data_IF_843576266304
#
_entry.id   IF_843576266304
#
_cell.length_a   1.000
_cell.length_b   1.000
_cell.length_c   1.000
_cell.angle_alpha   90.00
_cell.angle_beta   90.00
_cell.angle_gamma   90.00
#
_symmetry.space_group_name_H-M   'P 1'
#
loop_
_entity.id
_entity.type
_entity.pdbx_description
1 polymer ?
#
# COMPACT_ATOMS: atom_id res chain seq x y z
N UNK A 1 15.46 -4.54 2.93
CA UNK A 1 14.45 -4.14 2.56
C UNK A 1 14.61 -4.12 1.53
N UNK A 2 15.14 -2.98 0.67
CA UNK A 2 15.11 -2.59 -0.07
C UNK A 2 15.01 -3.72 -1.81
N UNK A 3 16.03 -4.85 -1.44
CA UNK A 3 16.44 -5.86 -2.06
C UNK A 3 14.97 -6.56 -2.82
N UNK A 4 14.46 -6.75 -1.19
CA UNK A 4 13.21 -8.21 -1.58
C UNK A 4 12.09 -7.02 -1.88
N UNK A 5 11.58 -5.72 -1.69
CA UNK A 5 11.32 -4.66 -2.33
C UNK A 5 11.10 -5.01 -3.67
N UNK A 6 12.31 -4.79 -4.49
CA UNK A 6 12.70 -5.07 -6.41
C UNK A 6 12.35 -6.17 -6.45
N UNK A 7 12.52 -7.62 -5.61
CA UNK A 7 12.41 -8.90 -6.09
C UNK A 7 10.69 -8.74 -6.24
N UNK A 8 10.10 -8.15 -5.18
CA UNK A 8 8.47 -8.36 -5.16
C UNK A 8 7.89 -7.63 -6.58
N UNK A 9 8.92 -6.46 -7.05
CA UNK A 9 8.36 -5.97 -8.36
C UNK A 9 8.74 -6.76 -9.30
N UNK A 10 9.52 -7.17 -9.36
CA UNK A 10 10.25 -7.86 -10.86
C UNK A 10 9.18 -9.42 -10.57
N UNK A 11 8.92 -9.94 -9.56
CA UNK A 11 8.25 -11.02 -9.62
C UNK A 11 6.51 -10.50 -10.03
N UNK A 12 5.97 -9.70 -9.57
CA UNK A 12 4.97 -9.53 -10.07
C UNK A 12 4.95 -8.40 -11.52
N UNK A 13 5.75 -8.24 -11.96
CA UNK A 13 6.20 -7.86 -13.40
C UNK A 13 6.55 -9.33 -14.36
N UNK A 14 6.65 -10.23 -14.11
CA UNK A 14 6.46 -11.75 -14.91
C UNK A 14 5.03 -11.98 -14.38
N UNK A 15 4.49 -12.23 -13.42
CA UNK A 15 3.25 -12.61 -13.43
C UNK A 15 1.48 -11.53 -13.84
N UNK A 16 2.27 -10.55 -13.42
CA UNK A 16 1.21 -9.40 -14.59
C UNK A 16 1.84 -8.23 -15.52
N UNK A 17 0.89 -7.96 -16.37
CA UNK A 17 0.97 -6.63 -17.24
C UNK A 17 2.01 -5.44 -16.67
N UNK A 18 2.51 -4.40 -16.85
CA UNK A 18 2.55 -3.26 -16.18
C UNK A 18 1.81 -2.10 -15.70
N UNK A 19 0.81 -2.14 -16.65
CA UNK A 19 -0.59 -1.52 -16.57
C UNK A 19 -1.17 -1.81 -14.84
N UNK A 20 -1.09 -3.08 -14.90
CA UNK A 20 -1.55 -3.23 -13.35
C UNK A 20 -0.98 -3.14 -12.48
N UNK A 21 0.42 -2.31 -12.36
CA UNK A 21 0.96 -1.64 -11.18
C UNK A 21 -0.26 -0.07 -10.81
N UNK A 22 -0.54 0.02 -11.90
CA UNK A 22 -1.87 1.60 -11.57
C UNK A 22 -3.45 0.84 -11.49
N UNK A 23 -3.48 -0.22 -11.99
CA UNK A 23 -4.75 -1.14 -11.22
C UNK A 23 -5.48 -1.91 -9.87
N UNK A 24 -3.92 -2.30 -9.45
CA UNK A 24 -4.17 -2.47 -8.00
C UNK A 24 -3.47 -2.05 -6.98
N UNK A 25 -4.13 -1.28 -5.97
CA UNK A 25 -4.02 -0.18 -4.49
C UNK A 25 -2.62 -1.27 -3.81
N UNK A 26 -2.43 -2.35 -3.76
CA UNK A 26 -1.67 -3.38 -3.27
C UNK A 26 0.29 -2.90 -4.22
N UNK A 27 -0.05 -2.55 -5.63
CA UNK A 27 1.17 -2.57 -5.89
C UNK A 27 1.44 -1.12 -5.76
N UNK A 28 0.46 -0.12 -5.46
CA UNK A 28 0.69 1.04 -5.09
C UNK A 28 1.42 1.24 -3.86
N UNK A 29 0.94 0.27 -2.80
CA UNK A 29 1.53 0.25 -1.94
C UNK A 29 3.11 -0.37 -1.96
N UNK A 30 2.93 -1.71 -2.32
CA UNK A 30 4.83 -1.89 -3.50
C UNK A 30 5.36 -0.71 -3.30
N UNK A 31 5.29 -0.53 -4.51
CA UNK A 31 5.97 0.87 -5.40
C UNK A 31 6.01 2.03 -4.56
N UNK A 32 5.57 2.68 -3.84
CA UNK A 32 5.53 3.38 -2.65
C UNK A 32 6.78 3.32 -1.71
N UNK A 33 6.77 2.09 -0.76
CA UNK A 33 7.41 1.62 0.37
C UNK A 33 9.08 1.46 -0.43
N UNK A 34 9.16 1.13 -1.63
CA UNK A 34 10.33 1.21 -2.06
C UNK A 34 10.89 2.70 -2.42
N UNK A 35 9.87 3.63 -3.32
CA UNK A 35 10.30 4.63 -3.17
C UNK A 35 11.29 5.49 -2.01
N UNK A 36 10.10 4.78 -0.89
CA UNK A 36 10.31 5.46 0.60
C UNK A 36 11.72 5.21 0.83
N UNK A 37 12.06 4.01 0.94
CA UNK A 37 13.60 3.12 1.22
C UNK A 37 14.30 3.52 0.36
N UNK A 38 14.40 3.95 -1.09
CA UNK A 38 15.29 4.90 -2.07
C UNK A 38 15.36 6.23 -1.35
N UNK A 39 14.36 7.01 -0.82
CA UNK A 39 14.59 8.19 -0.65
C UNK A 39 15.05 8.33 0.72
N UNK A 40 14.63 7.73 2.00
CA UNK A 40 15.79 7.58 2.96
C UNK A 40 16.74 6.95 2.80
N UNK A 41 17.30 6.48 2.01
CA UNK A 41 19.00 5.85 1.42
C UNK A 41 19.50 7.04 1.01
N UNK A 42 18.56 8.19 -0.23
CA UNK A 42 19.14 9.46 -0.61
C UNK A 42 19.81 10.29 0.25
N UNK A 43 18.43 10.65 1.09
CA UNK A 43 18.83 11.36 1.95
C UNK A 43 19.94 11.49 3.39
N UNK A 44 19.73 9.99 4.06
CA UNK A 44 21.24 10.11 4.45
C UNK A 44 22.46 10.84 4.21
N UNK A 45 22.20 11.01 2.48
CA UNK A 45 23.68 12.03 2.15
C UNK A 45 23.70 12.88 1.68
N UNK A 46 22.33 12.97 0.63
CA UNK A 46 21.66 14.09 0.38
C UNK A 46 20.53 15.52 1.15
N UNK A 47 20.82 16.28 1.81
CA UNK A 47 19.34 16.72 2.39
C UNK A 47 18.40 17.25 1.61
N UNK A 48 18.62 17.30 0.41
CA UNK A 48 17.61 17.55 -0.50
C UNK A 48 16.05 16.44 -0.30
N UNK A 49 16.84 15.58 -0.28
CA UNK A 49 15.85 14.02 -0.17
C UNK A 49 15.32 13.82 0.82
N UNK A 50 15.44 14.58 1.68
CA UNK A 50 14.53 14.17 2.96
C UNK A 50 13.20 14.25 2.89
N UNK A 51 12.62 15.99 2.32
CA UNK A 51 11.43 15.93 2.21
C UNK A 51 10.44 14.88 1.43
N UNK A 52 11.15 14.17 0.10
CA UNK A 52 10.22 13.33 -0.33
C UNK A 52 10.64 11.58 0.41
N UNK A 53 11.64 11.37 1.31
CA UNK A 53 11.85 10.37 1.58
C UNK A 53 10.42 10.60 2.61
N UNK A 54 10.69 11.72 3.62
CA UNK A 54 9.08 11.61 4.60
C UNK A 54 7.63 11.46 3.73
N UNK A 55 7.54 12.21 2.80
CA UNK A 55 6.24 12.20 1.40
C UNK A 55 5.93 10.67 1.41
N UNK A 56 7.21 10.05 0.65
CA UNK A 56 6.92 8.78 0.33
C UNK A 56 6.72 7.93 1.61
N UNK A 57 7.70 8.44 2.40
CA UNK A 57 6.77 7.25 3.79
C UNK A 57 5.55 7.28 4.12
N UNK A 58 5.15 8.41 4.48
CA UNK A 58 3.78 8.30 5.05
C UNK A 58 2.82 8.22 3.45
N UNK A 59 2.90 8.56 2.51
CA UNK A 59 2.72 7.57 1.39
C UNK A 59 2.75 6.32 1.76
N UNK A 60 3.35 5.70 1.74
CA UNK A 60 3.47 4.27 2.04
C UNK A 60 3.22 3.36 3.33
N UNK A 61 3.07 3.82 4.33
CA UNK A 61 2.83 3.46 6.14
C UNK A 61 1.11 3.53 5.52
N UNK A 62 0.78 4.83 5.35
CA UNK A 62 -1.06 5.10 5.35
C UNK A 62 -1.57 3.54 3.94
N UNK A 63 -0.87 3.65 3.18
CA UNK A 63 -1.34 2.65 2.37
C UNK A 63 -1.03 0.93 2.73
N UNK A 64 -0.49 0.98 3.36
CA UNK A 64 -0.10 -0.46 3.89
C UNK A 64 -0.65 -0.53 4.99
N UNK A 65 -1.02 0.08 6.26
CA UNK A 65 -1.54 -0.07 7.31
C UNK A 65 -2.89 0.01 6.66
N UNK A 66 -3.94 0.37 5.44
CA UNK A 66 -5.25 0.32 4.95
C UNK A 66 -4.96 -1.30 3.75
N UNK A 67 -4.15 -1.45 3.15
CA UNK A 67 -4.00 -2.29 2.34
C UNK A 67 -4.16 -3.96 3.37
N UNK A 68 -3.03 -4.30 4.36
CA UNK A 68 -2.59 -5.50 5.13
C UNK A 68 -3.81 -5.78 5.82
N UNK A 69 -4.65 -5.34 6.69
CA UNK A 69 -5.92 -5.57 7.08
C UNK A 69 -7.31 -5.74 6.31
N UNK A 70 -7.42 -5.27 4.96
CA UNK A 70 -8.44 -5.72 4.25
C UNK A 70 -7.94 -6.63 3.57
N UNK A 71 -6.92 -6.91 3.24
CA UNK A 71 -6.99 -8.54 2.39
C UNK A 71 -6.72 -9.35 3.37
N UNK A 72 -6.11 -9.10 4.47
CA UNK A 72 -6.58 -10.56 5.64
C UNK A 72 -7.38 -10.25 6.30
N UNK A 73 -8.54 -9.53 6.59
CA UNK A 73 -9.78 -9.58 7.04
C UNK A 73 -11.18 -9.82 5.96
N UNK A 74 -10.87 -9.08 4.68
CA UNK A 74 -11.88 -8.97 3.69
C UNK A 74 -11.45 -10.52 2.27
N UNK A 75 -10.14 -10.00 1.67
CA UNK A 75 -9.78 -10.84 0.34
C UNK A 75 -9.25 -12.00 1.01
N UNK A 76 -8.46 -12.32 1.62
CA UNK A 76 -7.40 -13.30 1.74
C UNK A 76 -8.58 -14.98 2.30
N UNK A 77 -9.90 -14.30 2.90
CA UNK A 77 -10.57 -15.67 3.11
C UNK A 77 -11.70 -15.64 1.95
N UNK A 78 -11.87 -15.14 1.26
CA UNK A 78 -12.20 -15.02 0.07
C UNK A 78 -11.71 -15.67 -1.33
N UNK A 79 -10.05 -15.60 -1.29
CA UNK A 79 -9.09 -16.33 -2.26
C UNK A 79 -8.42 -17.30 -2.12
N UNK A 80 -8.00 -17.28 -0.95
CA UNK A 80 -6.94 -19.06 -0.39
C UNK A 80 -8.00 -19.78 -0.54
N UNK A 81 -9.36 -19.95 -0.60
CA UNK A 81 -10.02 -21.89 -0.34
C UNK A 81 -9.97 -21.34 -2.13
N UNK A 82 -9.43 -20.53 -2.88
CA UNK A 82 -10.27 -20.67 -4.46
C UNK A 82 -8.68 -21.15 -4.82
N UNK A 83 -7.75 -20.85 -4.29
CA UNK A 83 -6.54 -21.60 -4.92
C UNK A 83 -6.43 -23.08 -4.60
N UNK A 84 -6.10 -24.20 -5.48
CA UNK A 84 -5.38 -25.56 -4.85
C UNK A 84 -4.38 -25.67 -4.27
N UNK A 85 -4.19 -26.71 -3.55
CA UNK A 85 -2.86 -27.14 -2.61
C UNK A 85 -1.60 -27.57 -4.24
N UNK A 86 -1.51 -27.37 -5.02
CA UNK A 86 -0.34 -27.11 -6.48
C UNK A 86 0.68 -26.80 -5.93
N UNK A 87 1.61 -26.63 -6.61
CA UNK A 87 3.07 -26.13 -6.18
C UNK A 87 2.40 -24.58 -6.67
N UNK A 88 1.82 -24.06 -8.07
CA UNK A 88 1.45 -22.87 -8.04
C UNK A 88 0.59 -22.19 -7.63
N UNK A 89 -0.93 -23.05 -6.59
CA UNK A 89 -1.28 -22.34 -5.75
C UNK A 89 -0.47 -22.51 -4.75
N UNK A 90 0.24 -22.52 -4.00
CA UNK A 90 0.84 -22.18 -2.89
C UNK A 90 2.10 -21.29 -2.96
N UNK A 91 2.75 -21.11 -4.14
CA UNK A 91 3.54 -19.92 -4.73
C UNK A 91 2.63 -19.14 -4.78
N UNK A 92 0.90 -19.05 -5.32
CA UNK A 92 -0.23 -17.30 -5.36
C UNK A 92 0.18 -17.57 -3.70
N UNK A 93 -0.35 -18.31 -3.27
CA UNK A 93 -0.48 -17.95 -1.72
C UNK A 93 0.83 -17.16 -1.05
N UNK A 94 1.57 -17.40 -1.17
CA UNK A 94 3.04 -16.95 -0.83
C UNK A 94 3.13 -15.51 -1.34
N UNK A 95 2.87 -15.30 -2.82
CA UNK A 95 2.81 -14.32 -3.54
C UNK A 95 2.14 -13.18 -3.30
N UNK A 96 1.06 -13.33 -2.56
CA UNK A 96 -0.13 -12.77 -1.86
C UNK A 96 0.35 -12.14 -0.48
N UNK A 97 0.60 -13.27 0.45
CA UNK A 97 0.64 -12.93 1.47
C UNK A 97 2.27 -11.98 1.51
N UNK A 98 3.23 -12.17 0.97
CA UNK A 98 4.61 -11.43 0.94
C UNK A 98 4.23 -9.92 0.30
N UNK A 99 3.35 -9.78 -0.37
CA UNK A 99 2.92 -8.46 -1.52
C UNK A 99 2.16 -7.48 -0.18
N UNK A 100 1.37 -8.25 0.51
CA UNK A 100 0.32 -7.85 1.57
C UNK A 100 0.56 -7.22 2.49
N UNK A 101 1.98 -8.27 2.88
CA UNK A 101 2.33 -8.03 4.88
C UNK A 101 3.99 -7.15 4.59
N UNK A 102 5.01 -7.32 3.67
CA UNK A 102 6.17 -7.26 3.78
C UNK A 102 6.21 -5.84 3.83
N UNK A 103 5.45 -5.29 2.81
CA UNK A 103 5.62 -3.69 2.93
C UNK A 103 5.15 -2.70 4.09
N UNK A 104 4.30 -3.50 4.82
CA UNK A 104 4.01 -2.90 6.22
C UNK A 104 4.99 -3.04 7.02
N UNK A 105 5.38 -3.86 7.04
CA UNK A 105 6.74 -4.32 7.96
C UNK A 105 7.90 -3.58 7.46
N UNK A 106 8.18 -3.30 6.15
CA UNK A 106 9.37 -2.51 5.92
C UNK A 106 8.91 -1.01 6.01
N UNK A 107 8.23 -0.45 5.59
CA UNK A 107 7.30 1.03 6.37
C UNK A 107 7.74 1.50 7.54
N UNK A 108 7.43 0.62 8.42
CA UNK A 108 7.39 0.43 10.00
C UNK A 108 9.03 0.49 10.17
N UNK A 109 9.47 -0.17 9.96
CA UNK A 109 10.96 -0.63 10.13
C UNK A 109 11.64 0.41 9.18
N UNK A 110 11.86 1.01 7.83
CA UNK A 110 12.04 1.93 7.46
C UNK A 110 12.22 3.73 8.63
N UNK A 111 10.80 3.65 9.21
CA UNK A 111 10.55 5.10 9.53
C UNK A 111 10.93 4.51 11.03
N UNK A 112 11.04 3.67 11.56
CA UNK A 112 11.74 3.35 12.71
C UNK A 112 13.45 3.19 12.77
N UNK A 113 13.71 2.99 11.66
CA UNK A 113 15.49 3.29 11.65
C UNK A 113 16.08 4.57 11.19
N UNK A 114 15.05 5.10 10.17
CA UNK A 114 15.51 6.91 9.97
C UNK A 114 15.37 8.24 10.96
N UNK A 115 14.56 7.53 12.39
CA UNK A 115 14.22 8.40 12.89
C UNK A 115 13.07 9.57 12.32
N UNK A 116 12.08 8.65 11.90
CA UNK A 116 11.14 9.59 10.56
C UNK A 116 10.14 10.20 11.28
N UNK A 117 9.93 11.33 11.79
CA UNK A 117 8.50 12.35 11.85
C UNK A 117 7.87 12.47 10.99
N UNK A 118 6.72 12.07 11.40
CA UNK A 118 5.22 12.02 10.90
C UNK A 118 4.50 13.26 10.48
N UNK A 119 4.34 13.77 9.73
CA UNK A 119 2.97 14.85 9.82
C UNK A 119 1.66 14.85 10.12
N UNK A 120 0.83 14.72 11.13
CA UNK A 120 -0.05 14.11 11.50
C UNK A 120 -1.24 15.01 10.61
N UNK A 121 -0.78 16.58 10.12
CA UNK A 121 -1.93 17.06 9.33
C UNK A 121 -1.76 16.72 7.86
N UNK A 122 -1.20 15.90 7.55
CA UNK A 122 -0.86 15.60 6.20
C UNK A 122 -2.41 14.30 6.24
N UNK A 123 -2.87 13.67 7.05
CA UNK A 123 -4.14 12.90 7.44
C UNK A 123 -5.21 13.17 6.23
N UNK A 124 -5.46 14.67 6.03
CA UNK A 124 -6.52 14.88 4.21
C UNK A 124 -5.27 14.88 3.27
N UNK A 125 -4.17 14.80 3.33
CA UNK A 125 -4.07 14.47 1.68
C UNK A 125 -3.76 12.66 1.81
N UNK A 126 -3.90 11.95 2.73
CA UNK A 126 -4.13 10.46 2.99
C UNK A 126 -5.77 10.19 2.03
N UNK A 127 -6.13 11.27 2.60
CA UNK A 127 -7.99 10.48 2.39
C UNK A 127 -7.96 11.29 1.00
N UNK A 128 -7.16 12.00 0.55
CA UNK A 128 -7.17 12.05 -0.99
C UNK A 128 -6.76 11.28 -1.96
N UNK A 129 -5.64 10.65 -1.28
CA UNK A 129 -4.66 9.04 -1.82
C UNK A 129 -5.36 8.28 -2.18
N UNK A 130 -5.95 8.18 -0.98
CA UNK A 130 -7.28 6.66 -0.96
C UNK A 130 -8.51 7.12 -1.82
N UNK A 131 -9.02 8.42 -1.71
CA UNK A 131 -9.98 8.68 -2.71
C UNK A 131 -9.97 8.50 -4.39
N UNK A 132 -8.47 8.72 -4.93
CA UNK A 132 -8.21 8.66 -5.91
C UNK A 132 -7.85 7.36 -6.49
N UNK A 133 -7.70 6.40 -5.56
CA UNK A 133 -7.88 5.23 -6.37
C UNK A 133 -8.97 4.43 -6.70
N UNK A 134 -10.12 5.26 -6.23
CA UNK A 134 -11.61 5.09 -7.15
C UNK A 134 -11.55 5.17 -8.71
N UNK A 135 -10.50 6.15 -9.14
CA UNK A 135 -10.12 6.04 -10.93
C UNK A 135 -9.59 4.98 -11.30
N UNK A 136 -8.75 4.72 -10.90
CA UNK A 136 -7.54 3.73 -10.88
C UNK A 136 -7.65 2.38 -11.31
N UNK A 137 -9.15 2.11 -10.59
CA UNK A 137 -10.04 0.84 -10.10
C UNK A 137 -11.24 0.43 -11.20
N UNK A 138 -11.77 2.17 -11.57
CA UNK A 138 -12.78 2.23 -12.26
C UNK A 138 -12.47 1.91 -14.01
N UNK A 139 -11.18 2.54 -14.01
CA UNK A 139 -10.04 2.52 -15.40
C UNK A 139 -9.81 0.93 -15.50
N UNK A 140 -9.44 0.29 -14.67
CA UNK A 140 -8.69 -1.23 -14.55
C UNK A 140 -10.19 -2.20 -14.73
N UNK A 141 -11.64 -1.58 -13.91
CA UNK A 141 -12.28 -2.88 -14.20
C UNK A 141 -12.73 -2.83 -15.26
N UNK A 142 -13.34 -1.13 -16.17
CA UNK A 142 -13.95 -1.55 -17.53
C UNK A 142 -12.60 -2.13 -18.68
N UNK A 143 -11.00 -1.92 -18.31
CA UNK A 143 -10.04 -2.64 -19.24
C UNK A 143 -10.07 -3.89 -19.21
N UNK A 144 -10.00 -4.75 -18.00
CA UNK A 144 -10.05 -5.94 -17.28
C UNK A 144 -11.17 -6.97 -18.00
N UNK A 145 -13.14 -6.09 -17.94
CA UNK A 145 -13.88 -6.70 -17.99
C UNK A 145 -14.55 -7.15 -16.87
N UNK A 146 -14.40 -6.90 -15.99
CA UNK A 146 -14.56 -8.34 -14.42
C UNK A 146 -14.18 -6.88 -13.15
N UNK A 147 -14.59 -7.15 -12.29
CA UNK A 147 -14.17 -6.30 -10.77
C UNK A 147 -12.98 -6.11 -10.60
N UNK A 148 -12.37 -5.82 -10.24
CA UNK A 148 -10.60 -5.66 -9.51
C UNK A 148 -10.86 -6.32 -8.16
N UNK A 149 -11.91 -6.36 -7.20
CA UNK A 149 -11.95 -6.32 -6.31
C UNK A 149 -13.44 -7.07 -5.72
N UNK A 150 -14.27 -8.17 -5.41
CA UNK A 150 -14.79 -8.57 -5.24
C UNK A 150 -15.89 -8.27 -4.84
N UNK A 151 -15.58 -6.98 -3.63
CA UNK A 151 -16.76 -6.06 -2.72
C UNK A 151 -17.37 -4.81 -3.28
N UNK A 152 -16.29 -4.74 -4.68
CA UNK A 152 -16.76 -3.33 -5.59
C UNK A 152 -16.46 -3.42 -6.54
N UNK A 153 -18.00 -3.61 -7.00
CA UNK A 153 -18.89 -3.60 -8.59
C UNK A 153 -19.16 -2.41 -9.51
N UNK A 154 -18.87 -1.96 -10.23
CA UNK A 154 -19.23 -0.55 -11.07
C UNK A 154 -20.66 -1.30 -11.56
N UNK A 155 -21.16 -2.21 -11.93
CA UNK A 155 -22.47 -2.16 -11.72
C UNK A 155 -23.34 -1.18 -11.08
N UNK A 156 -23.01 -1.36 -9.57
CA UNK A 156 -23.58 0.11 -8.40
C UNK A 156 -22.45 1.06 -8.73
N UNK A 157 -22.46 1.63 -9.14
CA UNK A 157 -21.71 2.94 -9.38
C UNK A 157 -21.84 3.82 -7.89
N UNK A 158 -22.75 3.68 -7.44
CA UNK A 158 -22.87 4.79 -6.05
C UNK A 158 -22.46 3.85 -4.72
N UNK A 159 -22.66 2.79 -4.74
CA UNK A 159 -22.13 2.19 -3.64
C UNK A 159 -20.78 1.80 -3.74
N UNK A 160 -19.99 1.72 -5.07
CA UNK A 160 -18.57 1.44 -5.31
C UNK A 160 -18.08 2.81 -4.90
N UNK A 161 -18.60 4.05 -5.72
CA UNK A 161 -18.17 5.38 -4.55
C UNK A 161 -17.78 5.51 -3.59
N UNK A 162 -19.18 5.04 -2.77
CA UNK A 162 -19.26 4.83 -1.24
C UNK A 162 -18.18 4.31 -0.71
N UNK A 163 -18.07 3.18 -1.30
CA UNK A 163 -17.13 2.19 -0.76
C UNK A 163 -15.51 2.72 -0.96
N UNK A 164 -14.73 3.52 -1.99
CA UNK A 164 -13.65 3.85 -2.02
C UNK A 164 -13.86 5.13 -1.02
N UNK A 165 -14.71 6.07 -0.92
CA UNK A 165 -14.70 7.28 -0.39
C UNK A 165 -14.63 6.93 1.35
N UNK A 166 -15.31 5.64 2.03
CA UNK A 166 -15.53 4.79 2.64
C UNK A 166 -14.01 4.70 3.31
N UNK A 167 -13.19 4.01 2.17
CA UNK A 167 -11.56 3.24 2.53
C UNK A 167 -10.61 4.58 2.65
N UNK A 168 -11.25 5.67 1.59
CA UNK A 168 -9.93 7.18 1.98
C UNK A 168 -10.09 7.76 3.27
N UNK A 169 -11.51 7.59 3.87
CA UNK A 169 -11.20 8.01 4.79
C UNK A 169 -10.77 7.08 6.13
N UNK A 170 -10.80 5.87 6.13
CA UNK A 170 -10.44 4.90 6.88
C UNK A 170 -8.76 4.77 6.97
N UNK A 171 -8.53 5.12 5.52
CA UNK A 171 -6.69 5.31 5.45
C UNK A 171 -6.13 6.58 6.05
N UNK A 172 -6.77 7.54 6.19
CA UNK A 172 -6.58 8.89 6.95
C UNK A 172 -6.70 8.75 8.08
N UNK A 173 -7.30 8.20 9.18
CA UNK A 173 -7.75 8.06 10.15
C UNK A 173 -6.68 6.70 10.47
N UNK A 174 -6.38 5.75 10.03
CA UNK A 174 -5.42 5.18 10.40
C UNK A 174 -4.06 5.96 10.05
N UNK A 175 -3.32 6.40 9.23
CA UNK A 175 -2.64 7.09 9.13
C UNK A 175 -2.42 8.20 10.29
N UNK A 176 -3.45 8.90 10.90
CA UNK A 176 -3.77 9.86 12.22
C UNK A 176 -2.91 9.54 13.19
N UNK A 177 -3.37 8.43 13.23
CA UNK A 177 -3.42 7.45 14.37
C UNK A 177 -1.82 7.39 14.68
N UNK A 178 -1.17 6.17 14.01
CA UNK A 178 0.15 5.75 13.28
C UNK A 178 0.63 7.29 13.72
N UNK A 179 0.74 8.35 13.02
CA UNK A 179 1.40 9.75 13.11
C UNK A 179 1.69 9.95 14.19
N UNK A 180 0.47 10.20 15.32
CA UNK A 180 0.68 10.95 16.61
C UNK A 180 1.40 9.42 17.63
N UNK A 181 1.24 8.63 16.87
CA UNK A 181 1.61 7.34 18.05
C UNK A 181 3.42 6.98 17.56
N UNK A 182 3.71 7.30 16.66
CA UNK A 182 5.70 7.34 16.24
C UNK A 182 5.63 8.42 17.23
N UNK A 183 5.14 9.82 16.53
CA UNK A 183 5.47 11.13 17.40
C UNK A 183 5.58 11.45 18.59
N UNK A 184 4.61 10.44 19.23
CA UNK A 184 4.94 10.77 20.77
C UNK A 184 5.55 9.27 21.20
N UNK A 185 5.76 8.09 20.83
CA UNK A 185 6.39 7.10 21.55
C UNK A 185 7.61 6.51 21.07
N UNK A 186 8.38 6.87 19.89
CA UNK A 186 9.28 6.55 19.39
C UNK A 186 10.60 7.54 19.69
N UNK A 187 11.98 7.04 20.41
CA UNK A 187 12.72 7.70 20.77
C UNK A 187 13.53 8.61 19.68
N UNK A 188 13.38 9.76 19.04
CA UNK A 188 14.39 10.89 18.29
C UNK A 188 15.36 10.82 18.78
N UNK A 189 17.10 9.94 18.66
CA UNK A 189 17.81 10.33 18.34
C UNK A 189 17.88 12.20 18.06
N UNK A 190 18.27 13.02 19.16
CA UNK A 190 18.30 14.23 19.01
C UNK A 190 19.35 14.43 19.16
#
# INVERSE_FOLDING_TARGET
>A
MLIFCFMMIASNMFQYKLVYFFYYVTLWGLVTTTLAILASIKAAKYRAWQKTAVISGQFALALNLTITPTFWLFLAPIFYPAFPWTFMGIFTRVSMFTVHTLPLFFSLTNIHLTDMQLIEADYKRIILLGMSYTIANGIGTYMIGMPIYPIADWKNVPLTIFLYCLNGLIMGLLYKLAAKYVNNHLPFNK
#
